data_IF_184562152152
#
_entry.id   IF_184562152152
#
_cell.length_a   1.000
_cell.length_b   1.000
_cell.length_c   1.000
_cell.angle_alpha   90.00
_cell.angle_beta   90.00
_cell.angle_gamma   90.00
#
_symmetry.space_group_name_H-M   'P 1'
#
loop_
_entity.id
_entity.type
_entity.pdbx_description
1 polymer ?
#
# COMPACT_ATOMS: atom_id res chain seq x y z
N UNK A 1 11.56 15.31 -4.78
CA UNK A 1 10.71 14.45 -3.60
C UNK A 1 11.27 12.91 -3.57
N UNK A 2 11.47 12.34 -2.47
CA UNK A 2 12.30 11.52 -1.78
C UNK A 2 11.44 10.66 -0.25
N UNK A 3 10.42 9.44 -0.86
CA UNK A 3 9.68 9.07 0.51
C UNK A 3 10.78 8.08 1.05
N UNK A 4 10.01 7.86 2.64
CA UNK A 4 11.59 6.92 3.00
C UNK A 4 10.40 6.52 4.57
N UNK A 5 10.57 4.78 4.32
CA UNK A 5 10.16 4.13 5.45
C UNK A 5 10.03 4.11 6.45
N UNK A 6 10.25 5.36 6.86
CA UNK A 6 11.08 5.24 8.57
C UNK A 6 10.78 6.70 9.25
N UNK A 7 10.75 7.19 9.92
CA UNK A 7 10.77 8.28 10.73
C UNK A 7 12.04 9.34 10.68
N UNK A 8 13.02 8.95 9.99
CA UNK A 8 13.81 9.50 9.79
C UNK A 8 14.81 9.22 8.54
N UNK A 9 15.86 9.90 7.88
CA UNK A 9 16.54 9.33 6.84
C UNK A 9 17.52 8.67 7.19
N UNK A 10 18.67 8.22 8.16
CA UNK A 10 19.21 7.73 8.68
C UNK A 10 19.05 6.11 8.19
N UNK A 11 18.19 5.25 8.63
CA UNK A 11 17.75 4.29 7.96
C UNK A 11 17.69 3.60 6.39
N UNK A 12 17.92 4.98 5.27
CA UNK A 12 18.00 4.84 4.18
C UNK A 12 16.88 3.94 3.53
N UNK A 13 16.10 3.84 4.39
CA UNK A 13 14.67 3.15 3.72
C UNK A 13 13.67 3.40 2.49
N UNK A 14 14.59 3.80 1.69
CA UNK A 14 13.80 5.17 0.61
C UNK A 14 12.37 4.18 -0.11
N UNK A 15 10.96 4.49 -0.66
CA UNK A 15 10.29 3.75 -1.23
C UNK A 15 10.34 4.66 -2.74
N UNK A 16 11.35 5.45 -2.48
CA UNK A 16 11.43 6.13 -4.19
C UNK A 16 11.51 7.61 -3.88
N UNK A 17 12.29 7.88 -5.46
CA UNK A 17 12.60 9.50 -5.41
C UNK A 17 11.67 10.02 -6.70
N UNK A 18 11.56 10.83 -6.80
CA UNK A 18 10.64 11.61 -7.50
C UNK A 18 10.95 12.95 -8.04
N UNK A 19 11.09 13.67 -9.21
CA UNK A 19 11.29 14.49 -9.56
C UNK A 19 10.49 14.53 -11.05
N UNK A 20 10.85 15.95 -12.15
CA UNK A 20 9.99 16.83 -12.75
C UNK A 20 8.39 16.61 -12.66
N UNK A 21 7.84 15.67 -13.84
CA UNK A 21 6.08 15.98 -14.05
C UNK A 21 5.76 14.88 -13.71
N UNK A 22 4.27 14.90 -13.82
CA UNK A 22 3.42 13.81 -13.14
C UNK A 22 3.92 12.58 -14.08
N UNK A 23 3.50 12.50 -15.29
CA UNK A 23 4.37 11.46 -15.92
C UNK A 23 5.48 10.57 -15.71
N UNK A 24 6.38 11.05 -14.74
CA UNK A 24 7.53 10.50 -13.97
C UNK A 24 7.15 10.04 -12.45
N UNK A 25 5.80 10.09 -12.00
CA UNK A 25 5.36 9.82 -11.12
C UNK A 25 4.64 8.17 -11.00
N UNK A 26 5.17 7.38 -10.04
CA UNK A 26 4.08 6.18 -10.19
C UNK A 26 2.78 6.44 -9.87
N UNK A 27 2.15 5.30 -11.36
CA UNK A 27 0.40 5.50 -11.18
C UNK A 27 0.00 4.49 -9.98
N UNK A 28 1.00 3.80 -9.36
CA UNK A 28 0.20 2.49 -8.26
C UNK A 28 0.97 3.53 -7.14
N UNK A 29 -0.41 3.12 -5.88
CA UNK A 29 -0.25 3.75 -4.19
C UNK A 29 1.00 3.49 -4.07
N UNK A 30 1.97 4.61 -3.05
CA UNK A 30 2.87 4.05 -2.57
C UNK A 30 2.23 3.65 -0.96
N UNK A 31 3.04 2.11 -0.60
CA UNK A 31 2.59 2.02 0.95
C UNK A 31 3.71 1.82 1.67
N UNK A 32 3.90 2.47 2.97
CA UNK A 32 4.31 2.25 3.99
C UNK A 32 4.55 0.89 4.50
N UNK A 33 5.55 0.05 5.13
CA UNK A 33 5.77 -0.63 5.74
C UNK A 33 5.11 -0.54 7.16
N UNK A 34 5.23 0.29 7.74
CA UNK A 34 4.92 0.86 9.24
C UNK A 34 3.88 2.11 9.42
N UNK A 35 3.86 2.49 10.49
CA UNK A 35 3.11 3.76 10.52
C UNK A 35 4.09 5.26 10.38
N UNK A 36 4.96 4.91 9.57
CA UNK A 36 6.15 6.37 10.07
C UNK A 36 6.53 6.36 8.55
N UNK A 37 6.03 7.61 7.20
CA UNK A 37 6.58 8.47 6.42
C UNK A 37 6.95 9.14 6.42
N UNK A 38 8.51 9.46 6.08
CA UNK A 38 8.86 10.83 6.08
C UNK A 38 8.64 11.42 4.55
N UNK A 39 8.49 12.39 4.29
CA UNK A 39 8.74 13.14 2.93
C UNK A 39 9.68 13.89 2.78
N UNK A 40 10.67 13.78 2.12
CA UNK A 40 11.90 14.99 2.14
C UNK A 40 11.96 15.55 0.81
N UNK A 41 11.80 16.94 0.54
CA UNK A 41 12.08 17.38 -0.65
C UNK A 41 13.22 18.30 -0.30
N UNK A 42 14.00 17.93 -1.12
CA UNK A 42 15.32 18.91 -1.53
C UNK A 42 15.59 19.66 -3.24
N UNK A 43 15.72 21.29 -2.79
CA UNK A 43 15.84 21.75 -4.09
C UNK A 43 17.09 22.13 -3.90
N UNK A 44 17.38 22.94 -5.15
CA UNK A 44 18.48 24.04 -5.38
C UNK A 44 17.87 25.35 -5.25
N UNK A 45 18.98 26.28 -5.88
CA UNK A 45 18.65 27.87 -5.70
C UNK A 45 18.49 28.27 -7.18
N UNK A 46 18.29 27.38 -7.77
CA UNK A 46 17.89 28.12 -9.76
C UNK A 46 17.43 28.16 -10.68
N UNK A 47 16.35 26.60 -10.11
CA UNK A 47 14.85 26.51 -10.57
C UNK A 47 14.13 26.41 -9.68
N UNK A 48 12.26 26.95 -9.96
CA UNK A 48 11.24 27.09 -9.14
C UNK A 48 10.01 26.51 -9.86
N UNK A 49 9.19 25.21 -9.57
CA UNK A 49 8.16 25.13 -10.17
C UNK A 49 6.93 24.80 -9.58
N UNK A 50 5.82 24.19 -9.99
CA UNK A 50 4.55 24.44 -8.85
C UNK A 50 4.86 22.99 -7.86
N UNK A 51 5.67 22.67 -7.51
CA UNK A 51 5.73 21.63 -6.40
C UNK A 51 5.07 20.18 -6.74
N UNK A 52 4.91 20.08 -5.23
CA UNK A 52 3.96 18.59 -5.76
C UNK A 52 3.07 18.49 -4.60
N UNK A 53 1.61 17.75 -4.56
CA UNK A 53 0.51 17.49 -3.55
C UNK A 53 0.96 15.79 -3.37
N UNK A 54 0.66 15.78 -2.25
CA UNK A 54 0.52 14.45 -1.59
C UNK A 54 -0.93 14.23 -1.29
N UNK A 55 -1.61 13.26 -1.58
CA UNK A 55 -2.91 12.92 -0.51
C UNK A 55 -2.06 11.66 0.57
N UNK A 56 -2.12 11.71 1.60
CA UNK A 56 -2.06 10.48 2.37
C UNK A 56 -2.98 9.57 3.25
N UNK A 57 -3.21 8.64 3.23
CA UNK A 57 -4.64 8.06 3.88
C UNK A 57 -4.00 6.69 5.17
N UNK A 58 -3.99 7.10 5.95
CA UNK A 58 -3.42 5.97 6.98
C UNK A 58 -4.48 4.75 7.03
N UNK A 59 -4.48 3.55 6.73
CA UNK A 59 -5.09 2.22 6.20
C UNK A 59 -4.85 1.70 7.73
N UNK A 60 -5.22 0.14 7.78
CA UNK A 60 -4.64 -0.74 8.51
C UNK A 60 -3.53 -1.77 7.27
N UNK A 61 -2.85 -2.37 8.31
CA UNK A 61 -1.82 -2.89 7.29
C UNK A 61 -1.73 -4.78 7.25
N UNK A 62 -0.43 -4.95 6.96
CA UNK A 62 -0.50 -6.59 6.58
C UNK A 62 -0.92 -7.27 7.79
N UNK A 63 -0.29 -6.98 9.24
CA UNK A 63 -0.58 -7.20 10.32
C UNK A 63 -1.98 -7.30 11.18
N UNK A 64 -2.93 -6.64 10.67
CA UNK A 64 -4.22 -5.92 11.30
C UNK A 64 -5.54 -6.81 10.00
N UNK A 65 -4.61 -7.26 9.02
CA UNK A 65 -5.40 -8.28 7.91
C UNK A 65 -5.35 -7.72 6.85
N UNK A 66 -5.29 -6.34 6.65
CA UNK A 66 -5.81 -5.68 5.12
C UNK A 66 -4.37 -5.19 4.41
N UNK A 67 -4.29 -6.18 3.72
CA UNK A 67 -3.17 -6.65 2.69
C UNK A 67 -2.45 -7.40 2.89
N UNK A 68 -0.82 -7.69 1.76
CA UNK A 68 -0.09 -8.51 2.21
C UNK A 68 0.41 -9.42 0.76
N UNK A 69 1.73 -10.00 1.01
CA UNK A 69 1.86 -11.26 0.35
C UNK A 69 1.37 -12.49 0.53
N UNK A 70 1.01 -13.20 -0.05
CA UNK A 70 0.35 -14.66 0.60
C UNK A 70 0.84 -15.56 -0.64
N UNK A 71 0.97 -16.72 -0.15
CA UNK A 71 1.57 -17.72 -0.74
C UNK A 71 0.44 -18.87 -1.35
N UNK A 72 0.16 -19.13 -2.48
CA UNK A 72 -0.97 -20.23 -2.38
C UNK A 72 -0.15 -21.51 -2.72
N UNK A 73 -1.46 -22.32 -2.08
CA UNK A 73 -0.89 -23.94 -1.66
C UNK A 73 -1.56 -24.95 -2.62
N UNK A 74 -1.39 -25.95 -2.57
CA UNK A 74 -2.19 -27.40 -2.98
C UNK A 74 -3.48 -27.01 -2.06
N UNK A 75 -3.68 -26.39 -1.16
CA UNK A 75 -5.06 -26.51 0.06
C UNK A 75 -5.64 -25.31 -0.31
N UNK A 76 -6.75 -25.22 0.03
CA UNK A 76 -7.40 -24.05 0.06
C UNK A 76 -7.42 -22.83 1.26
N UNK A 77 -7.09 -21.76 0.92
CA UNK A 77 -6.81 -21.09 2.34
C UNK A 77 -7.99 -19.98 1.98
N UNK A 78 -8.21 -19.43 3.36
CA UNK A 78 -9.53 -18.68 3.47
C UNK A 78 -8.36 -16.74 3.75
N UNK A 79 -9.41 -15.99 2.86
CA UNK A 79 -8.94 -13.96 3.33
C UNK A 79 -10.11 -13.97 3.06
N UNK A 80 -10.37 -12.98 4.38
CA UNK A 80 -11.00 -12.32 4.67
C UNK A 80 -11.04 -10.63 4.54
N UNK A 81 -11.69 -10.04 4.77
CA UNK A 81 -11.48 -8.32 5.26
C UNK A 81 -11.39 -8.72 6.96
N UNK A 82 -10.01 -7.38 7.04
CA UNK A 82 -10.41 -7.25 8.39
C UNK A 82 -11.60 -6.88 8.95
N UNK A 83 -11.60 -7.13 10.37
CA UNK A 83 -13.20 -6.84 11.14
C UNK A 83 -12.80 -6.04 12.39
N UNK A 84 -13.63 -5.56 12.88
CA UNK A 84 -14.04 -4.73 13.80
C UNK A 84 -14.75 -5.47 15.12
N UNK A 85 -15.01 -5.13 16.10
CA UNK A 85 -15.28 -6.15 17.81
C UNK A 85 -16.63 -6.30 17.20
N UNK A 86 -17.78 -5.82 15.99
CA UNK A 86 -19.15 -6.12 15.82
C UNK A 86 -18.85 -6.82 14.85
N UNK A 87 -17.66 -6.96 14.43
CA UNK A 87 -17.63 -8.14 12.94
C UNK A 87 -17.96 -7.33 11.45
N UNK A 88 -17.89 -5.75 11.44
CA UNK A 88 -17.93 -5.21 10.72
C UNK A 88 -16.45 -4.51 9.90
N UNK A 89 -16.40 -4.28 8.50
CA UNK A 89 -14.97 -3.74 8.14
C UNK A 89 -14.60 -2.07 8.82
N UNK A 90 -13.33 -1.81 8.83
CA UNK A 90 -13.64 -0.74 9.13
C UNK A 90 -13.98 0.34 7.94
N UNK A 91 -14.30 1.67 8.09
CA UNK A 91 -14.37 2.28 7.22
C UNK A 91 -12.83 2.57 6.35
N UNK A 92 -13.14 3.58 5.33
CA UNK A 92 -11.72 4.03 4.73
C UNK A 92 -10.58 3.59 4.95
N UNK A 93 -10.50 1.97 4.84
CA UNK A 93 -9.43 0.91 4.03
C UNK A 93 -9.07 1.24 2.52
N UNK A 94 -7.89 1.14 3.01
CA UNK A 94 -7.28 0.42 0.94
C UNK A 94 -6.34 -0.77 0.96
N UNK A 95 -7.32 -2.20 1.30
CA UNK A 95 -6.85 -3.19 1.31
C UNK A 95 -6.24 -3.94 0.11
N UNK A 96 -4.51 -4.40 0.16
CA UNK A 96 -4.27 -5.15 -1.71
C UNK A 96 -3.69 -6.19 -0.98
N UNK A 97 -3.98 -7.13 -1.69
CA UNK A 97 -3.20 -8.70 -1.53
C UNK A 97 -2.58 -8.81 -2.42
N UNK A 98 -1.29 -9.38 -2.60
CA UNK A 98 -0.59 -9.77 -3.74
C UNK A 98 -0.48 -11.38 -3.40
N UNK A 99 -1.11 -12.40 -4.45
CA UNK A 99 -0.82 -13.46 -4.34
C UNK A 99 0.23 -14.61 -5.07
N UNK A 100 0.99 -15.15 -4.70
CA UNK A 100 1.79 -15.67 -5.79
C UNK A 100 1.73 -17.07 -5.16
N UNK A 101 2.25 -17.77 -6.51
CA UNK A 101 2.30 -19.48 -6.54
C UNK A 101 3.11 -19.88 -7.16
N UNK A 102 3.52 -21.12 -7.16
CA UNK A 102 4.65 -22.30 -7.86
C UNK A 102 4.78 -21.69 -9.32
N UNK A 103 6.06 -21.79 -9.97
CA UNK A 103 5.84 -21.60 -11.15
C UNK A 103 5.30 -22.73 -11.99
N UNK A 104 4.52 -22.28 -13.44
CA UNK A 104 3.91 -23.58 -13.74
C UNK A 104 2.14 -23.53 -13.60
N UNK A 105 2.14 -22.95 -12.16
CA UNK A 105 0.73 -23.40 -11.49
C UNK A 105 -0.29 -22.17 -12.00
N UNK A 106 -1.37 -22.22 -11.86
CA UNK A 106 -2.51 -21.57 -12.02
C UNK A 106 -3.32 -21.09 -10.87
N UNK A 107 -3.45 -19.37 -10.40
CA UNK A 107 -4.26 -19.48 -8.94
C UNK A 107 -5.82 -19.81 -9.21
N UNK A 108 -6.13 -20.55 -8.01
CA UNK A 108 -7.68 -20.14 -7.73
C UNK A 108 -8.05 -19.82 -7.33
N UNK A 109 -8.98 -18.77 -7.18
CA UNK A 109 -9.56 -18.06 -6.40
C UNK A 109 -11.19 -18.32 -6.38
N UNK A 110 -11.83 -18.67 -5.44
CA UNK A 110 -13.11 -18.59 -5.01
C UNK A 110 -13.63 -17.25 -4.06
N UNK A 111 -14.84 -17.20 -4.07
CA UNK A 111 -15.27 -15.83 -3.45
C UNK A 111 -16.85 -16.35 -2.50
N UNK A 112 -16.59 -16.41 -1.82
CA UNK A 112 -17.29 -16.95 -0.67
C UNK A 112 -18.29 -16.33 0.13
N UNK A 113 -18.26 -15.15 0.02
CA UNK A 113 -19.06 -14.03 0.39
C UNK A 113 -18.63 -12.59 0.22
N UNK A 114 -19.48 -11.49 0.05
CA UNK A 114 -19.41 -10.14 -0.35
C UNK A 114 -20.53 -9.59 0.37
N UNK A 115 -19.85 -8.47 1.18
CA UNK A 115 -20.80 -7.55 1.97
C UNK A 115 -20.17 -6.10 2.09
N UNK A 116 -20.76 -5.45 1.37
CA UNK A 116 -20.01 -4.01 1.37
C UNK A 116 -21.33 -2.80 1.37
N UNK A 117 -20.92 -1.70 1.69
CA UNK A 117 -22.07 -0.35 1.59
C UNK A 117 -23.04 -0.55 0.11
N UNK A 118 -24.42 -0.11 0.52
CA UNK A 118 -25.07 0.07 -0.59
C UNK A 118 -24.76 1.51 -0.84
N UNK A 119 -25.06 1.72 -2.22
CA UNK A 119 -24.73 3.45 -2.82
C UNK A 119 -26.13 4.18 -2.89
#
# INVERSE_FOLDING_TARGET
VELFDSSDMVSNKTLGKFCGNMRQAPRYRIMSSGPNLLVHMKTDFNVNAGGFKLVVVSTLGEKDGCGGKLTATDTWQTLSSPQDEDGNYPSALVCGWTISGPVNSQLAIRIDGVDTELL
#
